data_IF_545779173873
#
_entry.id   IF_545779173873
#
_cell.length_a   1.000
_cell.length_b   1.000
_cell.length_c   1.000
_cell.angle_alpha   90.00
_cell.angle_beta   90.00
_cell.angle_gamma   90.00
#
_symmetry.space_group_name_H-M   'P 1'
#
loop_
_entity.id
_entity.type
_entity.pdbx_description
1 polymer ?
#
# COMPACT_ATOMS: atom_id res chain seq x y z
N UNK A 1 6.46 -16.40 -23.62
CA UNK A 1 5.64 -16.22 -23.08
C UNK A 1 4.25 -17.38 -23.29
N UNK A 2 3.04 -17.91 -23.02
CA UNK A 2 2.38 -19.10 -23.03
C UNK A 2 1.31 -18.55 -24.04
N UNK A 3 0.87 -18.73 -25.24
CA UNK A 3 -0.70 -18.38 -26.10
C UNK A 3 -1.97 -18.66 -25.05
N UNK A 4 -2.22 -18.90 -24.16
CA UNK A 4 -2.79 -19.38 -23.28
C UNK A 4 -2.71 -17.50 -22.40
N UNK A 5 -1.63 -17.11 -21.76
CA UNK A 5 -1.66 -15.54 -21.10
C UNK A 5 -1.88 -14.49 -21.85
N UNK A 6 -2.30 -15.16 -23.44
CA UNK A 6 -2.08 -14.42 -24.25
C UNK A 6 -3.65 -13.59 -24.31
N UNK A 7 -4.27 -15.07 -24.54
CA UNK A 7 -5.82 -15.64 -24.82
C UNK A 7 -6.37 -14.99 -23.23
N UNK A 8 -6.12 -15.08 -21.94
CA UNK A 8 -6.23 -14.63 -20.83
C UNK A 8 -6.24 -13.24 -20.53
N UNK A 9 -5.35 -12.41 -21.08
CA UNK A 9 -5.49 -11.08 -21.27
C UNK A 9 -6.50 -10.27 -21.75
N UNK A 10 -6.32 -11.14 -22.96
CA UNK A 10 -7.42 -10.40 -24.01
C UNK A 10 -8.88 -10.76 -23.89
N UNK A 11 -9.25 -11.95 -23.25
CA UNK A 11 -10.54 -12.32 -22.46
C UNK A 11 -10.90 -11.19 -21.23
N UNK A 12 -10.17 -10.86 -20.53
CA UNK A 12 -9.62 -10.10 -19.30
C UNK A 12 -10.10 -8.65 -19.89
N UNK A 13 -9.37 -8.45 -20.96
CA UNK A 13 -9.48 -6.74 -21.59
C UNK A 13 -10.80 -7.00 -22.39
N UNK A 14 -11.84 -7.65 -22.96
CA UNK A 14 -12.88 -7.67 -22.83
C UNK A 14 -13.64 -7.43 -21.88
N UNK A 15 -13.94 -8.51 -20.63
CA UNK A 15 -14.65 -9.02 -19.73
C UNK A 15 -14.49 -7.42 -19.02
N UNK A 16 -13.51 -6.88 -18.85
CA UNK A 16 -13.52 -6.04 -18.02
C UNK A 16 -14.11 -4.85 -17.58
N UNK A 17 -14.31 -4.21 -19.53
CA UNK A 17 -15.10 -3.28 -19.37
C UNK A 17 -16.75 -2.90 -19.54
N UNK A 18 -17.01 -4.70 -20.03
CA UNK A 18 -18.30 -5.09 -19.93
C UNK A 18 -18.73 -5.42 -18.36
N UNK A 19 -17.90 -6.02 -17.23
CA UNK A 19 -18.16 -6.02 -16.21
C UNK A 19 -18.24 -4.38 -15.46
N UNK A 20 -17.20 -3.64 -15.56
CA UNK A 20 -17.23 -2.33 -15.46
C UNK A 20 -18.77 -1.50 -15.96
N UNK A 21 -19.18 -1.55 -17.24
CA UNK A 21 -20.56 -1.14 -17.51
C UNK A 21 -21.64 -1.53 -16.79
N UNK A 22 -21.78 -3.27 -16.75
CA UNK A 22 -22.77 -3.89 -15.85
C UNK A 22 -22.97 -3.38 -15.04
N UNK A 23 -21.39 -3.08 -14.05
CA UNK A 23 -21.54 -2.87 -12.57
C UNK A 23 -22.33 -1.20 -12.37
N UNK A 24 -21.69 -0.14 -13.63
CA UNK A 24 -22.38 0.81 -13.78
C UNK A 24 -23.87 1.32 -13.83
N UNK A 25 -24.83 0.54 -14.75
CA UNK A 25 -25.93 0.28 -14.97
C UNK A 25 -26.73 -0.42 -13.49
N UNK A 26 -26.19 -1.32 -13.07
CA UNK A 26 -26.71 -1.45 -11.92
C UNK A 26 -26.81 -0.80 -10.54
N UNK A 27 -25.58 -0.06 -10.62
CA UNK A 27 -25.26 0.79 -9.92
C UNK A 27 -26.74 2.27 -9.54
N UNK A 28 -26.48 2.72 -10.92
CA UNK A 28 -28.12 3.86 -11.06
C UNK A 28 -29.24 3.30 -10.73
N UNK A 29 -29.59 2.02 -10.89
CA UNK A 29 -30.88 1.30 -10.39
C UNK A 29 -30.18 0.61 -9.11
N UNK A 30 -29.75 0.48 -8.65
CA UNK A 30 -29.35 0.86 -6.90
C UNK A 30 -30.42 1.44 -5.97
N UNK A 31 -31.00 0.97 -5.10
CA UNK A 31 -31.55 1.96 -4.04
C UNK A 31 -30.68 2.71 -3.15
N UNK A 32 -31.10 3.81 -2.83
CA UNK A 32 -30.15 4.35 -1.73
C UNK A 32 -29.56 3.44 -0.48
N UNK A 33 -30.32 2.92 0.04
CA UNK A 33 -29.88 1.63 1.15
C UNK A 33 -28.62 0.94 0.63
N UNK A 34 -28.52 0.26 -0.63
CA UNK A 34 -28.00 -0.40 -1.21
C UNK A 34 -26.49 0.50 -1.37
N UNK A 35 -26.50 1.32 -2.01
CA UNK A 35 -25.53 2.47 -2.26
C UNK A 35 -25.07 3.12 -0.61
N UNK A 36 -25.38 3.17 0.05
CA UNK A 36 -25.13 3.66 1.41
C UNK A 36 -24.61 2.25 2.18
N UNK A 37 -25.00 0.95 2.06
CA UNK A 37 -24.02 -0.33 2.89
C UNK A 37 -22.71 -0.50 1.82
N UNK A 38 -22.98 -0.07 0.21
CA UNK A 38 -21.50 -0.37 -0.08
C UNK A 38 -20.71 0.97 0.05
N UNK A 39 -21.15 2.11 0.46
CA UNK A 39 -20.17 2.88 0.70
C UNK A 39 -19.26 2.72 1.96
N UNK A 40 -20.25 1.98 3.44
CA UNK A 40 -19.83 1.69 4.34
C UNK A 40 -19.12 0.60 3.97
N UNK A 41 -19.38 -0.41 3.56
CA UNK A 41 -18.28 -1.66 3.03
C UNK A 41 -16.58 -1.47 2.36
N UNK A 42 -17.17 -0.09 1.56
CA UNK A 42 -15.73 0.27 0.61
C UNK A 42 -15.14 1.41 2.10
N UNK A 43 -15.44 1.86 2.60
CA UNK A 43 -14.75 2.51 3.73
C UNK A 43 -14.12 1.71 4.50
N UNK A 44 -14.71 0.91 5.02
CA UNK A 44 -13.94 -0.53 6.01
C UNK A 44 -13.09 -1.02 4.91
N UNK A 45 -13.00 -1.21 3.70
CA UNK A 45 -11.99 -2.30 2.90
C UNK A 45 -11.05 -1.12 2.88
N UNK A 46 -11.22 0.04 1.97
CA UNK A 46 -10.00 0.98 2.10
C UNK A 46 -9.18 1.52 3.24
N UNK A 47 -10.07 1.82 4.25
CA UNK A 47 -9.76 1.47 5.53
C UNK A 47 -8.60 0.55 5.85
N UNK A 48 -8.92 -0.83 5.78
CA UNK A 48 -7.78 -1.96 5.84
C UNK A 48 -6.78 -2.17 4.99
N UNK A 49 -7.40 -1.97 3.56
CA UNK A 49 -6.65 -1.83 2.85
C UNK A 49 -5.50 -0.78 2.62
N UNK A 50 -5.29 0.55 2.86
CA UNK A 50 -4.43 1.62 3.37
C UNK A 50 -3.90 1.21 4.36
N UNK A 51 -3.95 0.87 5.60
CA UNK A 51 -3.10 0.14 6.82
C UNK A 51 -2.46 -0.61 6.57
N UNK A 52 -2.81 -2.14 5.85
CA UNK A 52 -1.99 -2.67 5.19
C UNK A 52 -0.70 -2.39 4.16
N UNK A 53 -1.20 -1.50 3.00
CA UNK A 53 -0.64 -1.07 2.21
C UNK A 53 0.92 -0.32 2.64
N UNK A 54 0.29 0.48 3.66
CA UNK A 54 1.31 1.99 4.08
C UNK A 54 2.37 0.35 5.08
N UNK A 55 1.76 -0.34 5.95
CA UNK A 55 2.84 -1.29 6.97
C UNK A 55 3.63 -2.21 6.01
N UNK A 56 3.17 -2.41 4.82
CA UNK A 56 3.66 -3.06 4.03
C UNK A 56 4.87 -2.16 3.18
N UNK A 57 4.72 -1.30 2.38
CA UNK A 57 5.49 -0.23 1.60
C UNK A 57 6.17 0.06 2.84
N UNK A 58 6.01 1.10 4.41
CA UNK A 58 7.30 0.97 5.21
C UNK A 58 8.39 -0.34 5.48
N UNK A 59 7.56 -1.49 5.60
CA UNK A 59 8.66 -2.66 5.58
C UNK A 59 9.36 -2.61 4.32
N UNK A 60 9.35 -2.69 3.02
CA UNK A 60 9.35 -2.58 1.76
C UNK A 60 10.71 -1.53 1.99
N UNK A 61 10.68 -0.52 2.22
CA UNK A 61 11.31 0.82 2.38
C UNK A 61 12.12 0.65 3.45
N UNK A 62 12.40 -0.09 4.75
CA UNK A 62 13.10 -0.33 6.05
C UNK A 62 14.03 -1.46 5.20
N UNK A 63 13.73 -2.28 4.43
CA UNK A 63 13.97 -3.84 4.19
C UNK A 63 15.43 -3.00 2.99
N UNK A 64 14.87 -2.58 2.16
CA UNK A 64 15.54 -1.46 1.00
C UNK A 64 17.25 -0.46 1.64
N UNK A 65 16.49 -0.10 2.68
CA UNK A 65 17.46 0.57 3.04
C UNK A 65 18.69 0.01 3.72
N UNK A 66 18.12 -1.12 4.51
CA UNK A 66 19.10 -2.05 5.02
C UNK A 66 20.25 -3.22 4.01
N UNK A 67 19.40 -3.38 2.77
CA UNK A 67 20.22 -3.85 1.82
C UNK A 67 21.12 -2.97 1.52
N UNK A 68 21.26 -1.51 1.22
CA UNK A 68 22.05 -0.67 0.93
C UNK A 68 22.94 -0.65 1.78
N UNK A 69 23.06 -0.89 3.11
CA UNK A 69 23.61 -0.96 4.17
C UNK A 69 24.68 -2.16 4.34
N UNK A 70 24.33 -3.00 3.90
CA UNK A 70 24.65 -4.65 3.52
C UNK A 70 25.57 -4.28 2.50
N UNK A 71 24.96 -3.91 1.37
CA UNK A 71 25.89 -3.95 0.22
C UNK A 71 27.03 -3.28 0.64
N UNK A 72 27.04 -1.69 1.34
CA UNK A 72 27.97 -1.36 1.98
C UNK A 72 29.21 -1.95 2.26
N UNK A 73 28.53 -2.72 3.53
CA UNK A 73 29.52 -3.66 4.04
C UNK A 73 30.32 -4.70 3.63
N UNK A 74 29.90 -4.80 2.57
CA UNK A 74 30.41 -5.92 1.64
C UNK A 74 31.42 -5.88 0.37
N UNK A 75 30.58 -4.49 0.01
CA UNK A 75 31.78 -3.72 -1.07
C UNK A 75 33.34 -3.53 -0.53
N UNK A 76 34.36 -3.91 -1.60
CA UNK A 76 35.39 -4.16 -1.83
C UNK A 76 36.07 -2.80 -2.43
N UNK A 77 34.67 -1.85 -2.66
CA UNK A 77 35.58 -0.95 -3.94
C UNK A 77 36.00 0.49 -3.10
N UNK A 78 37.12 1.11 -3.27
CA UNK A 78 37.43 2.21 -2.77
C UNK A 78 36.17 3.68 -1.96
N UNK A 79 36.43 3.64 -0.95
CA UNK A 79 35.49 4.69 -0.30
C UNK A 79 35.69 5.68 -0.82
N UNK A 80 34.55 6.20 -1.27
CA UNK A 80 34.48 7.62 -2.20
C UNK A 80 33.28 8.39 -1.28
N UNK A 81 33.56 9.58 -1.46
CA UNK A 81 32.67 10.50 -1.02
C UNK A 81 31.54 10.67 -1.08
N UNK A 82 30.80 9.51 -2.19
CA UNK A 82 29.58 9.78 -2.79
C UNK A 82 28.66 8.42 -2.27
N UNK A 83 29.59 7.26 -1.68
CA UNK A 83 29.32 6.22 -1.33
C UNK A 83 29.42 6.11 0.17
N UNK A 84 29.82 7.36 0.67
CA UNK A 84 29.39 7.96 2.14
C UNK A 84 28.32 8.56 2.10
N UNK A 85 28.00 8.96 1.65
CA UNK A 85 26.71 10.54 1.22
C UNK A 85 25.40 9.18 1.30
N UNK A 86 26.09 8.56 0.39
CA UNK A 86 24.45 7.48 0.09
C UNK A 86 23.93 6.59 1.13
N UNK A 87 25.26 5.15 1.77
CA UNK A 87 25.45 4.75 3.54
C UNK A 87 24.05 6.38 4.04
N UNK A 88 24.34 7.08 4.37
CA UNK A 88 24.19 8.28 5.15
C UNK A 88 22.50 8.29 5.11
N UNK A 89 22.25 8.57 3.66
CA UNK A 89 20.86 8.87 3.34
C UNK A 89 20.06 7.38 2.98
N UNK A 90 20.96 5.84 3.09
CA UNK A 90 19.99 5.00 4.09
C UNK A 90 19.36 4.65 4.76
N UNK A 91 20.87 5.06 5.68
CA UNK A 91 19.92 5.22 7.14
C UNK A 91 18.86 6.02 7.61
N UNK A 92 19.04 7.41 7.16
CA UNK A 92 18.57 7.99 7.33
C UNK A 92 17.19 7.75 6.85
N UNK A 93 16.93 7.53 5.31
CA UNK A 93 16.05 6.86 4.81
C UNK A 93 14.93 5.86 6.21
N UNK A 94 16.00 4.70 6.68
CA UNK A 94 15.29 4.16 7.31
C UNK A 94 14.53 4.30 8.50
N UNK A 95 15.53 5.25 9.33
CA UNK A 95 14.98 6.14 10.38
C UNK A 95 13.47 7.01 10.12
N UNK A 96 13.49 7.82 9.11
CA UNK A 96 12.24 8.34 8.51
C UNK A 96 11.09 7.15 8.48
N UNK A 97 11.45 6.32 7.57
CA UNK A 97 10.25 5.53 7.46
C UNK A 97 9.56 4.87 8.73
N UNK A 98 10.87 4.34 9.56
CA UNK A 98 9.97 3.73 10.86
C UNK A 98 9.51 4.70 11.92
N UNK A 99 9.88 5.89 11.37
CA UNK A 99 9.17 7.15 12.53
C UNK A 99 7.97 7.24 12.08
N UNK A 100 7.58 7.24 10.65
CA UNK A 100 6.44 7.94 10.18
C UNK A 100 5.72 6.34 10.18
N UNK A 101 6.21 5.04 9.77
CA UNK A 101 5.06 3.78 10.25
C UNK A 101 5.03 3.74 11.81
N UNK A 102 5.66 4.34 12.58
CA UNK A 102 5.14 4.22 14.33
C UNK A 102 4.58 5.12 14.41
N UNK A 103 4.60 6.38 13.68
CA UNK A 103 3.53 7.63 13.69
C UNK A 103 2.11 7.53 13.27
N UNK A 104 1.76 6.79 12.35
CA UNK A 104 0.56 6.29 11.77
C UNK A 104 0.45 4.91 12.49
N UNK A 105 0.91 4.05 12.76
CA UNK A 105 0.45 3.15 13.98
C UNK A 105 -0.33 3.83 15.24
N UNK A 106 0.43 5.18 15.94
CA UNK A 106 -0.42 6.06 17.06
C UNK A 106 -1.63 6.69 16.66
N UNK A 107 -1.37 6.86 15.09
CA UNK A 107 -2.75 7.76 14.94
C UNK A 107 -3.78 7.15 14.62
N UNK A 108 -3.37 5.92 13.66
CA UNK A 108 -4.31 5.15 13.60
C UNK A 108 -5.10 4.06 15.06
N UNK A 109 -4.03 4.11 15.89
CA UNK A 109 -4.29 3.44 17.83
C UNK A 109 -5.77 4.22 17.93
N UNK A 110 -5.02 5.56 18.02
CA UNK A 110 -6.17 6.55 18.44
C UNK A 110 -7.37 7.14 17.80
N UNK A 111 -7.46 6.96 16.33
CA UNK A 111 -8.74 6.86 15.91
C UNK A 111 -9.43 5.40 16.20
N UNK A 112 -9.45 4.49 16.19
CA UNK A 112 -10.12 3.31 16.39
C UNK A 112 -10.19 3.38 18.48
N UNK A 113 -9.56 3.99 19.11
CA UNK A 113 -9.66 4.57 20.96
C UNK A 113 -10.98 5.41 20.26
N UNK A 114 -11.17 6.39 19.61
CA UNK A 114 -12.21 7.50 19.49
C UNK A 114 -13.49 6.93 18.59
N UNK A 115 -13.35 5.93 17.92
CA UNK A 115 -14.79 5.46 17.52
C UNK A 115 -14.84 4.65 18.00
N UNK A 116 -14.49 3.38 18.90
CA UNK A 116 -14.95 2.70 20.49
C UNK A 116 -15.50 3.23 21.16
N UNK A 117 -15.06 4.72 21.21
CA UNK A 117 -15.66 5.44 22.57
C UNK A 117 -16.99 6.46 22.42
N UNK A 118 -17.21 6.43 21.04
CA UNK A 118 -18.85 6.95 20.68
C UNK A 118 -19.84 5.70 20.27
N UNK A 119 -19.12 4.46 20.66
CA UNK A 119 -20.47 3.71 20.61
C UNK A 119 -20.65 2.71 21.51
N UNK A 120 -20.26 3.38 23.19
CA UNK A 120 -20.45 3.39 24.24
C UNK A 120 -21.34 4.23 24.41
#
# INVERSE_FOLDING_TARGET
MNTLNVLVAVAALILFPIGVATFMLLWVQASDEDKMKWKKLRAICTEKITRILTYAGTLVLVIRGGLGIVAFAITDDPLTRSSVLHLLLDCWSIVVFAATGLGLAVIWRKMDEAQRNQQS
#
